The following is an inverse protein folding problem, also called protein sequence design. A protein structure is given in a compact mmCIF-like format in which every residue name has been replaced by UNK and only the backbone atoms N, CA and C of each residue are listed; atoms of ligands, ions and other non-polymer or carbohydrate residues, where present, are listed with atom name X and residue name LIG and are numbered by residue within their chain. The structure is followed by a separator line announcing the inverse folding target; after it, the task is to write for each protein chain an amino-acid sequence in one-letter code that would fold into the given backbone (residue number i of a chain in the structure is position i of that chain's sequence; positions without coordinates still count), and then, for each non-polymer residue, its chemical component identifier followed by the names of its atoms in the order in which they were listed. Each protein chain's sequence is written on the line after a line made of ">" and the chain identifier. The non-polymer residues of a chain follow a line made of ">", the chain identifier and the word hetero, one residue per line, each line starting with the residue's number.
data_IF_822200621306
#
_entry.id   IF_822200621306
#
_cell.length_a   1.000
_cell.length_b   1.000
_cell.length_c   1.000
_cell.angle_alpha   90.00
_cell.angle_beta   90.00
_cell.angle_gamma   90.00
#
_symmetry.space_group_name_H-M   'P 1'
#
loop_
_entity.id
_entity.type
_entity.pdbx_description
1 polymer ?
#
# COMPACT_ATOMS: atom_id res chain seq x y z
N UNK A 1 -56.61 9.35 5.36
CA UNK A 1 -55.26 9.58 6.43
C UNK A 1 -54.18 10.46 5.47
N UNK A 2 -54.05 11.32 4.77
CA UNK A 2 -53.05 12.25 3.85
C UNK A 2 -51.67 11.34 3.83
N UNK A 3 -51.20 10.35 2.99
CA UNK A 3 -50.19 10.05 3.18
C UNK A 3 -49.13 11.33 2.29
N UNK A 4 -48.16 11.35 3.26
CA UNK A 4 -46.88 12.63 3.41
C UNK A 4 -46.12 11.86 2.39
N UNK A 5 -46.11 12.27 1.26
CA UNK A 5 -45.54 12.03 -0.04
C UNK A 5 -43.96 12.27 0.25
N UNK A 6 -43.48 13.59 0.78
CA UNK A 6 -42.26 14.33 0.93
C UNK A 6 -41.60 12.99 1.64
N UNK A 7 -41.93 12.97 3.00
CA UNK A 7 -41.79 11.82 4.15
C UNK A 7 -41.27 10.68 3.40
N UNK A 8 -42.08 9.78 2.44
CA UNK A 8 -42.06 8.68 1.65
C UNK A 8 -40.79 8.28 0.91
N UNK A 9 -40.54 9.97 0.52
CA UNK A 9 -39.37 10.18 -0.72
C UNK A 9 -37.90 10.48 0.23
N UNK A 10 -37.99 11.01 1.60
CA UNK A 10 -36.90 10.77 2.37
C UNK A 10 -36.60 9.80 2.96
N UNK A 11 -37.48 8.67 3.07
CA UNK A 11 -37.21 7.91 3.80
C UNK A 11 -36.22 7.03 2.57
N UNK A 12 -36.89 6.55 1.51
CA UNK A 12 -36.30 5.95 0.24
C UNK A 12 -34.85 7.12 -0.26
N UNK A 13 -34.79 8.01 0.14
CA UNK A 13 -33.48 8.27 -0.06
C UNK A 13 -32.55 8.30 0.98
N UNK A 14 -32.81 8.09 1.96
CA UNK A 14 -31.67 8.07 3.65
C UNK A 14 -31.92 6.31 3.34
N UNK A 15 -32.73 5.67 2.44
CA UNK A 15 -32.39 4.23 2.20
C UNK A 15 -31.04 3.85 0.97
N UNK A 16 -30.84 4.93 0.29
CA UNK A 16 -30.03 4.92 -0.78
C UNK A 16 -28.41 5.50 -0.22
N UNK A 17 -28.69 5.82 1.19
CA UNK A 17 -27.59 6.17 1.79
C UNK A 17 -26.63 5.36 1.83
N UNK A 18 -25.46 5.47 1.56
CA UNK A 18 -24.10 4.47 1.99
C UNK A 18 -24.05 4.21 3.28
N UNK A 19 -24.09 5.25 4.08
CA UNK A 19 -23.52 5.40 5.94
C UNK A 19 -24.79 4.76 6.18
N UNK A 20 -26.41 4.41 5.96
CA UNK A 20 -27.29 4.32 6.49
C UNK A 20 -27.17 2.22 6.09
N UNK A 21 -26.74 2.38 4.64
CA UNK A 21 -26.66 0.42 4.34
C UNK A 21 -25.83 -0.01 5.29
N UNK A 22 -24.58 0.56 5.66
CA UNK A 22 -23.82 0.08 6.31
C UNK A 22 -23.91 0.19 7.98
N UNK A 23 -24.59 0.97 8.31
CA UNK A 23 -25.37 0.78 9.41
C UNK A 23 -26.49 -0.29 9.42
N UNK A 24 -27.13 -0.48 8.55
CA UNK A 24 -27.97 -0.89 8.69
C UNK A 24 -27.60 -3.04 8.89
N UNK A 25 -26.69 -2.89 7.79
CA UNK A 25 -25.88 -4.08 7.62
C UNK A 25 -25.00 -4.54 8.95
N UNK A 26 -24.48 -3.69 9.52
CA UNK A 26 -23.71 -3.68 11.66
C UNK A 26 -25.02 -4.60 12.37
N UNK A 27 -26.27 -3.56 12.20
CA UNK A 27 -27.09 -3.78 13.31
C UNK A 27 -27.50 -5.21 12.90
N UNK A 28 -27.79 -5.78 11.79
CA UNK A 28 -28.48 -6.95 11.24
C UNK A 28 -27.17 -8.31 11.74
N UNK A 29 -26.26 -7.93 11.43
CA UNK A 29 -25.13 -8.79 10.91
C UNK A 29 -24.29 -9.31 12.50
N UNK A 30 -24.45 -8.29 13.45
CA UNK A 30 -24.49 -8.30 14.64
C UNK A 30 -24.92 -8.91 15.84
N UNK A 31 -26.39 -8.12 15.42
CA UNK A 31 -27.46 -8.13 16.18
C UNK A 31 -27.52 -7.04 17.35
N UNK A 32 -26.56 -5.83 16.60
CA UNK A 32 -26.31 -5.09 17.95
C UNK A 32 -27.15 -3.51 17.60
N UNK A 33 -27.32 -2.83 19.09
CA UNK A 33 -28.39 -1.58 18.92
C UNK A 33 -27.71 -0.43 17.62
N UNK A 34 -28.80 0.06 17.21
CA UNK A 34 -28.73 1.35 15.99
C UNK A 34 -27.16 2.14 16.84
N UNK A 35 -27.24 2.24 18.28
CA UNK A 35 -26.25 3.21 18.72
C UNK A 35 -25.03 2.76 18.70
N UNK A 36 -24.45 0.84 18.55
CA UNK A 36 -23.28 0.68 18.56
C UNK A 36 -23.32 0.56 17.45
N UNK A 37 -24.42 0.50 16.45
CA UNK A 37 -23.99 0.26 14.84
C UNK A 37 -23.30 1.82 14.43
N UNK A 38 -23.54 2.91 14.81
CA UNK A 38 -23.41 3.80 14.66
C UNK A 38 -22.01 4.35 15.07
N UNK A 39 -21.71 3.91 16.65
CA UNK A 39 -20.33 3.89 16.71
C UNK A 39 -19.44 3.41 16.14
N UNK A 40 -19.42 1.90 15.41
CA UNK A 40 -18.75 1.55 14.67
C UNK A 40 -18.46 2.50 13.13
N UNK A 41 -19.73 2.85 12.81
CA UNK A 41 -19.35 3.29 11.90
C UNK A 41 -18.53 4.38 12.08
N UNK A 42 -18.36 5.39 13.51
CA UNK A 42 -17.85 6.80 13.28
C UNK A 42 -16.34 6.19 13.67
N UNK A 43 -16.32 4.83 14.01
CA UNK A 43 -14.43 5.14 14.47
C UNK A 43 -14.29 4.21 12.73
N UNK A 44 -14.93 3.49 11.76
CA UNK A 44 -14.38 3.21 10.35
C UNK A 44 -14.54 4.60 9.62
N UNK A 45 -15.23 5.47 10.18
CA UNK A 45 -15.06 7.04 9.39
C UNK A 45 -13.51 7.84 9.88
N UNK A 46 -12.89 7.54 11.20
CA UNK A 46 -12.13 8.05 11.67
C UNK A 46 -10.76 7.14 11.22
N UNK A 47 -10.87 6.05 10.67
CA UNK A 47 -9.54 5.62 10.09
C UNK A 47 -9.67 6.34 8.85
N UNK A 48 -10.36 5.31 8.29
CA UNK A 48 -10.78 5.35 6.20
C UNK A 48 -11.07 6.53 6.08
N UNK A 49 -11.67 7.42 6.30
CA UNK A 49 -12.36 8.83 6.11
C UNK A 49 -10.76 9.74 5.78
N UNK A 50 -9.83 10.10 6.52
CA UNK A 50 -8.99 10.74 6.14
C UNK A 50 -8.15 10.66 4.95
N UNK A 51 -8.08 9.08 4.33
CA UNK A 51 -7.93 8.45 3.16
C UNK A 51 -8.81 8.70 2.22
N UNK A 52 -9.89 8.74 2.24
CA UNK A 52 -10.83 8.76 0.96
C UNK A 52 -11.13 10.46 1.23
N UNK A 53 -11.06 11.56 1.89
CA UNK A 53 -11.42 12.65 1.78
C UNK A 53 -10.04 13.44 1.84
N UNK A 54 -9.22 13.40 2.06
CA UNK A 54 -7.14 13.91 1.44
C UNK A 54 -8.32 14.30 0.04
N UNK A 55 -7.45 16.27 0.48
CA UNK A 55 -7.98 16.99 -0.85
C UNK A 55 -6.35 16.62 -1.83
N UNK A 56 -6.42 15.47 -1.94
CA UNK A 56 -5.21 15.50 -2.54
C UNK A 56 -5.65 15.23 -4.20
N UNK A 57 -5.36 16.10 -4.78
CA UNK A 57 -5.32 16.27 -6.41
C UNK A 57 -4.44 15.10 -6.68
N UNK A 58 -5.07 13.58 -6.81
CA UNK A 58 -4.78 13.21 -7.99
C UNK A 58 -4.23 12.68 -8.99
N UNK A 59 -3.28 13.17 -10.24
CA UNK A 59 -3.35 12.97 -10.84
C UNK A 59 -4.17 11.43 -11.78
N UNK A 60 -4.45 11.26 -12.67
CA UNK A 60 -4.52 9.94 -13.48
C UNK A 60 -3.01 9.52 -13.62
N UNK A 61 -3.57 7.89 -13.14
CA UNK A 61 -2.80 7.05 -13.03
C UNK A 61 -2.00 6.54 -11.59
N UNK A 62 -2.44 7.65 -10.83
CA UNK A 62 -2.10 7.68 -9.37
C UNK A 62 -3.17 7.49 -8.22
N UNK A 63 -2.05 6.35 -7.65
CA UNK A 63 -3.08 5.77 -6.53
C UNK A 63 -2.66 6.46 -4.68
N UNK A 64 -2.76 5.94 -3.83
CA UNK A 64 -2.65 6.19 -2.87
C UNK A 64 -2.17 4.43 -2.48
N UNK A 65 -1.71 4.79 -1.31
CA UNK A 65 -0.73 3.10 -1.44
C UNK A 65 -0.20 3.57 0.25
N UNK A 66 -0.34 2.31 1.40
CA UNK A 66 0.07 1.83 2.33
C UNK A 66 0.93 1.45 2.33
N UNK A 67 2.11 1.67 3.08
CA UNK A 67 3.38 1.18 2.83
C UNK A 67 4.57 1.34 4.38
N UNK A 68 5.73 0.89 4.60
CA UNK A 68 6.12 0.73 6.02
C UNK A 68 6.84 2.12 6.07
N UNK A 69 6.67 2.72 6.96
CA UNK A 69 7.34 4.21 7.60
C UNK A 69 9.21 3.99 7.38
N UNK A 70 9.71 4.80 6.74
CA UNK A 70 11.36 4.65 6.73
C UNK A 70 12.06 4.90 8.06
N UNK A 71 10.61 5.44 9.23
CA UNK A 71 11.59 5.22 10.25
C UNK A 71 11.23 4.49 11.03
N UNK A 72 10.85 3.27 10.87
CA UNK A 72 10.60 1.45 11.35
C UNK A 72 11.50 1.05 11.14
N UNK A 73 12.22 0.54 12.94
CA UNK A 73 13.53 -0.25 12.64
C UNK A 73 13.49 -1.15 11.78
N UNK A 74 14.63 -1.91 11.65
CA UNK A 74 14.87 -3.14 10.76
C UNK A 74 14.33 -3.96 11.83
N UNK A 75 14.37 -4.42 12.96
CA UNK A 75 14.11 -5.42 13.48
C UNK A 75 12.59 -5.47 14.10
N UNK A 76 11.57 -4.52 13.93
CA UNK A 76 10.13 -4.60 14.07
C UNK A 76 9.22 -5.35 13.04
N UNK A 77 8.77 -6.27 13.94
CA UNK A 77 7.89 -7.19 12.62
C UNK A 77 6.82 -6.08 12.25
N UNK A 78 6.71 -6.82 10.47
CA UNK A 78 5.51 -6.10 9.77
C UNK A 78 4.44 -5.43 10.71
N UNK A 79 3.61 -6.56 11.19
CA UNK A 79 2.41 -6.68 12.13
C UNK A 79 2.45 -5.23 12.87
N UNK A 80 3.72 -5.01 13.49
CA UNK A 80 3.75 -3.75 14.34
C UNK A 80 4.55 -2.62 14.11
N UNK A 81 4.51 -2.70 12.57
CA UNK A 81 5.58 -1.58 11.89
C UNK A 81 4.79 -0.50 12.14
N UNK A 82 5.09 0.82 12.37
CA UNK A 82 4.63 1.76 11.75
C UNK A 82 4.34 1.90 10.78
N UNK A 83 3.12 2.45 9.64
CA UNK A 83 2.55 2.43 8.27
C UNK A 83 1.95 3.67 7.82
N UNK A 84 2.61 4.20 6.70
CA UNK A 84 2.16 5.44 6.26
C UNK A 84 1.85 5.13 4.75
N UNK A 85 0.87 6.49 4.46
CA UNK A 85 0.05 7.00 2.92
C UNK A 85 1.65 7.53 1.96
N UNK A 86 1.33 6.74 1.17
CA UNK A 86 1.97 7.74 -0.10
C UNK A 86 1.32 7.50 -1.31
N UNK A 87 1.68 8.77 -2.33
CA UNK A 87 0.98 8.92 -3.31
C UNK A 87 2.14 7.65 -4.89
N UNK A 88 1.28 7.11 -5.69
CA UNK A 88 2.25 6.12 -6.21
C UNK A 88 1.94 6.21 -7.47
N UNK A 89 2.62 6.71 -8.53
CA UNK A 89 2.15 6.86 -10.36
C UNK A 89 2.02 5.08 -10.94
N UNK A 90 1.11 4.42 -10.84
CA UNK A 90 0.98 3.40 -11.57
C UNK A 90 1.07 3.24 -12.85
N UNK A 91 0.56 4.36 -13.70
CA UNK A 91 0.59 4.71 -15.11
C UNK A 91 0.99 6.49 -15.13
N UNK A 92 1.79 6.50 -15.64
CA UNK A 92 2.52 7.50 -16.04
C UNK A 92 1.77 8.27 -17.76
N UNK A 93 0.70 7.41 -18.38
CA UNK A 93 0.44 7.48 -19.63
C UNK A 93 0.82 7.48 -20.71
N UNK A 94 1.18 8.67 -21.45
CA UNK A 94 2.34 9.31 -22.80
C UNK A 94 3.79 8.06 -22.33
N UNK A 95 4.49 8.64 -21.58
CA UNK A 95 5.52 8.02 -21.04
C UNK A 95 5.64 6.44 -20.65
N UNK A 96 5.09 5.50 -20.22
CA UNK A 96 4.85 4.03 -20.14
C UNK A 96 4.59 3.36 -21.55
N UNK A 97 3.98 4.33 -22.22
CA UNK A 97 3.47 3.75 -23.98
C UNK A 97 5.08 3.86 -24.56
N UNK A 98 5.54 5.14 -24.83
CA UNK A 98 6.99 5.05 -25.43
C UNK A 98 7.47 3.89 -24.91
N UNK A 99 8.22 3.68 -23.58
CA UNK A 99 8.69 2.85 -22.47
C UNK A 99 8.52 1.82 -23.41
N UNK A 100 7.22 0.98 -23.09
CA UNK A 100 6.66 -0.17 -23.56
C UNK A 100 7.02 -0.33 -25.28
N UNK A 101 7.05 0.98 -26.06
CA UNK A 101 7.05 0.53 -27.65
C UNK A 101 8.96 0.10 -27.91
N UNK A 102 9.81 1.01 -26.86
CA UNK A 102 11.27 1.39 -26.73
C UNK A 102 11.71 -0.44 -26.48
N UNK A 103 11.10 -0.56 -24.95
CA UNK A 103 11.13 -1.80 -24.00
C UNK A 103 10.87 -2.92 -23.61
N UNK A 104 9.58 -2.87 -24.59
CA UNK A 104 8.54 -3.87 -24.31
C UNK A 104 8.01 -3.93 -22.88
N UNK A 105 7.49 -4.90 -22.97
CA UNK A 105 7.12 -4.97 -21.15
C UNK A 105 7.59 -5.65 -20.06
N UNK A 106 8.58 -6.31 -20.14
CA UNK A 106 9.44 -6.00 -19.31
C UNK A 106 10.15 -4.77 -18.85
N UNK A 107 10.79 -4.04 -19.54
CA UNK A 107 11.21 -2.96 -19.89
C UNK A 107 10.64 -1.84 -19.23
N UNK A 108 9.06 -1.55 -19.53
CA UNK A 108 7.86 -0.56 -19.06
C UNK A 108 7.62 -1.45 -17.37
N UNK A 109 7.90 -2.93 -17.08
CA UNK A 109 7.47 -3.39 -15.92
C UNK A 109 8.57 -2.73 -14.88
N UNK A 110 10.08 -2.66 -15.63
CA UNK A 110 11.29 -2.57 -14.72
C UNK A 110 10.68 -1.10 -14.41
N UNK A 111 10.65 -0.31 -15.05
CA UNK A 111 10.87 1.49 -15.00
C UNK A 111 9.58 1.96 -13.96
N UNK A 112 8.44 0.89 -14.02
CA UNK A 112 7.43 1.13 -12.99
C UNK A 112 7.92 0.53 -11.70
N UNK A 113 8.69 -0.47 -11.46
CA UNK A 113 8.96 -0.78 -10.35
C UNK A 113 10.37 0.16 -9.77
N UNK A 114 11.38 0.73 -10.50
CA UNK A 114 11.59 2.04 -10.40
C UNK A 114 10.82 3.04 -9.37
N UNK A 115 9.94 3.51 -10.49
CA UNK A 115 9.52 4.49 -10.18
C UNK A 115 8.47 4.59 -8.77
N UNK A 116 8.24 3.42 -8.67
CA UNK A 116 7.48 3.37 -7.59
C UNK A 116 7.91 2.97 -6.07
N UNK A 117 9.20 2.21 -6.39
CA UNK A 117 10.26 2.26 -5.47
C UNK A 117 10.51 3.84 -4.65
N UNK A 118 11.10 4.61 -5.90
CA UNK A 118 11.41 5.94 -5.90
C UNK A 118 10.59 6.86 -4.85
N UNK A 119 9.19 6.94 -5.46
CA UNK A 119 8.18 7.44 -4.72
C UNK A 119 7.83 7.51 -3.72
N UNK A 120 7.32 6.25 -3.22
CA UNK A 120 7.65 5.72 -1.83
C UNK A 120 8.13 6.81 -1.16
N UNK A 121 9.74 6.14 -1.43
CA UNK A 121 10.89 6.83 -0.63
C UNK A 121 10.92 8.49 -0.59
N UNK A 122 10.70 8.54 -1.41
CA UNK A 122 10.57 10.41 -1.75
C UNK A 122 9.67 10.93 -0.43
N UNK A 123 8.64 10.14 -0.34
CA UNK A 123 7.51 10.22 0.94
C UNK A 123 7.75 9.48 2.50
N UNK A 124 8.85 9.03 2.71
CA UNK A 124 9.33 8.42 3.58
C UNK A 124 8.77 6.92 3.97
N UNK A 125 8.38 6.58 3.11
CA UNK A 125 7.97 5.11 2.86
C UNK A 125 8.83 3.94 2.08
N UNK A 126 8.62 2.79 2.47
CA UNK A 126 9.48 1.83 2.00
C UNK A 126 8.47 0.75 1.63
N UNK A 127 8.52 0.48 0.47
CA UNK A 127 7.90 -0.69 -0.10
C UNK A 127 8.85 -2.25 0.01
N UNK A 128 7.83 -3.56 0.10
CA UNK A 128 8.10 -4.56 -0.04
C UNK A 128 8.01 -5.23 -1.35
N UNK A 129 8.69 -6.03 -1.17
CA UNK A 129 8.75 -7.41 -2.65
C UNK A 129 7.25 -7.68 -2.55
N UNK A 130 6.97 -8.17 -1.34
CA UNK A 130 5.28 -8.69 -1.82
C UNK A 130 4.22 -7.16 -1.97
N UNK A 131 4.84 -5.85 -1.94
CA UNK A 131 3.83 -5.20 -2.34
C UNK A 131 3.47 -5.00 -3.52
N UNK A 132 5.40 -4.96 -4.34
CA UNK A 132 5.09 -4.69 -5.21
C UNK A 132 4.73 -6.17 -6.47
N UNK A 133 5.02 -7.19 -5.93
CA UNK A 133 4.69 -8.43 -6.54
C UNK A 133 2.82 -8.48 -6.80
N UNK A 134 1.96 -8.58 -5.80
CA UNK A 134 0.79 -8.90 -5.61
C UNK A 134 0.17 -7.51 -5.51
N UNK A 135 0.38 -6.96 -5.22
CA UNK A 135 -0.52 -5.11 -4.68
C UNK A 135 -0.33 -3.95 -6.15
N UNK A 136 0.59 -3.86 -6.45
CA UNK A 136 1.11 -2.91 -7.44
C UNK A 136 1.29 -3.03 -9.11
N UNK A 137 1.79 -4.30 -9.34
CA UNK A 137 2.36 -5.20 -10.32
C UNK A 137 1.81 -5.93 -10.86
N UNK A 138 1.15 -6.75 -10.33
CA UNK A 138 0.28 -8.66 -10.35
C UNK A 138 1.32 -8.88 -10.65
N UNK A 139 2.20 -9.74 -10.05
CA UNK A 139 3.26 -10.72 -10.94
C UNK A 139 3.67 -11.67 -9.97
N UNK A 140 4.28 -12.58 -10.25
CA UNK A 140 5.46 -13.30 -9.20
C UNK A 140 6.45 -12.97 -8.86
N UNK A 141 6.79 -12.89 -6.94
CA UNK A 141 7.65 -12.23 -6.31
C UNK A 141 9.34 -12.62 -7.04
N UNK A 142 9.24 -14.20 -7.68
CA UNK A 142 10.05 -14.35 -8.42
C UNK A 142 10.47 -13.54 -9.41
N UNK A 143 9.57 -12.70 -10.43
CA UNK A 143 9.22 -12.07 -11.72
C UNK A 143 10.03 -10.90 -10.96
N UNK A 144 9.63 -10.14 -9.70
CA UNK A 144 9.81 -9.07 -9.22
C UNK A 144 11.53 -9.11 -8.87
N UNK A 145 11.78 -10.19 -8.03
CA UNK A 145 13.46 -10.39 -7.79
C UNK A 145 14.35 -10.33 -8.97
N UNK A 146 13.86 -10.81 -10.41
CA UNK A 146 14.44 -11.38 -11.50
C UNK A 146 14.48 -10.06 -11.90
N UNK A 147 13.37 -9.22 -11.95
CA UNK A 147 13.87 -7.33 -12.41
C UNK A 147 14.97 -6.37 -11.77
N UNK A 148 14.55 -6.89 -10.49
CA UNK A 148 15.50 -5.97 -9.38
C UNK A 148 17.08 -6.73 -9.40
N UNK A 149 17.29 -7.31 -10.19
CA UNK A 149 18.53 -8.29 -10.29
C UNK A 149 19.34 -7.52 -11.48
N UNK A 150 17.96 -7.68 -12.54
CA UNK A 150 18.34 -6.69 -13.75
C UNK A 150 18.77 -5.68 -13.70
N UNK A 151 17.69 -4.23 -12.81
CA UNK A 151 18.34 -3.07 -12.63
C UNK A 151 19.78 -2.94 -12.00
N UNK A 152 20.10 -3.43 -11.08
CA UNK A 152 21.12 -3.88 -10.39
C UNK A 152 22.55 -3.85 -11.07
N UNK A 153 22.38 -4.82 -12.07
CA UNK A 153 23.25 -5.18 -13.26
C UNK A 153 23.29 -4.08 -14.24
N UNK A 154 22.48 -3.14 -13.73
CA UNK A 154 22.58 -1.48 -15.00
C UNK A 154 22.94 -0.86 -14.03
N UNK A 155 23.18 -0.69 -12.63
CA UNK A 155 23.73 0.23 -11.65
C UNK A 155 22.29 0.96 -11.11
N UNK A 156 20.92 0.28 -11.70
CA UNK A 156 19.91 0.86 -11.23
C UNK A 156 19.92 0.29 -9.56
N UNK A 157 19.71 1.02 -8.34
CA UNK A 157 19.14 0.20 -7.04
C UNK A 157 17.57 0.90 -6.33
N UNK A 158 16.57 0.57 -6.86
CA UNK A 158 15.53 0.90 -6.13
C UNK A 158 15.46 0.42 -4.74
N UNK A 159 14.86 1.61 -3.91
CA UNK A 159 14.93 1.81 -2.60
C UNK A 159 14.13 0.90 -1.75
N UNK A 160 14.43 -0.36 -2.16
CA UNK A 160 13.34 -1.35 -0.69
C UNK A 160 13.32 -1.49 0.60
N UNK A 161 12.73 -1.75 1.21
CA UNK A 161 12.71 -1.85 2.61
C UNK A 161 14.22 -2.86 2.47
N UNK A 162 13.89 -4.31 2.11
CA UNK A 162 14.80 -5.07 1.89
C UNK A 162 16.41 -4.69 1.60
N UNK A 163 16.80 -3.46 0.70
CA UNK A 163 17.69 -2.43 0.35
C UNK A 163 18.14 -1.58 1.76
N UNK A 164 17.14 -1.15 1.83
CA UNK A 164 17.34 -0.02 3.13
C UNK A 164 17.89 -0.10 4.01
N UNK A 165 16.98 -1.03 4.59
CA UNK A 165 17.48 -1.91 5.93
C UNK A 165 18.18 -3.12 5.96
N UNK A 166 18.60 -3.26 5.13
CA UNK A 166 19.49 -4.87 4.94
C UNK A 166 18.66 -5.80 5.66
N UNK A 167 17.32 -6.00 5.36
CA UNK A 167 16.60 -6.89 6.21
C UNK A 167 16.66 -8.24 4.94
N UNK A 168 16.91 -9.26 4.94
CA UNK A 168 16.86 -10.20 4.44
C UNK A 168 15.46 -10.86 4.66
N UNK A 169 14.88 -11.94 4.20
CA UNK A 169 13.26 -12.62 4.08
C UNK A 169 13.09 -13.15 5.48
N UNK A 170 14.21 -13.05 6.32
CA UNK A 170 13.78 -13.77 7.73
C UNK A 170 14.83 -12.81 8.95
N UNK A 171 16.18 -12.47 8.66
CA UNK A 171 16.89 -11.82 9.41
C UNK A 171 17.90 -10.75 8.76
N UNK A 172 18.55 -9.79 9.50
CA UNK A 172 19.27 -9.02 8.61
C UNK A 172 20.42 -9.48 8.14
N UNK A 173 21.05 -8.94 7.21
CA UNK A 173 22.30 -9.41 7.02
C UNK A 173 23.59 -8.79 8.03
N UNK A 174 23.32 -8.20 8.52
CA UNK A 174 24.00 -7.63 9.54
C UNK A 174 24.13 -8.48 10.88
N UNK A 175 22.75 -8.57 11.23
CA UNK A 175 22.59 -9.71 12.46
C UNK A 175 23.63 -10.70 12.31
N UNK A 176 23.56 -11.48 11.13
CA UNK A 176 24.03 -12.76 10.50
C UNK A 176 25.75 -12.80 10.77
N UNK A 177 25.80 -11.64 10.02
CA UNK A 177 27.23 -11.14 10.06
C UNK A 177 28.01 -11.27 10.96
N UNK A 178 27.34 -10.24 12.47
CA UNK A 178 27.72 -9.92 13.51
C UNK A 178 27.70 -11.53 14.52
N UNK A 179 26.28 -12.42 14.60
CA UNK A 179 26.46 -13.32 15.17
C UNK A 179 27.55 -14.39 14.88
N UNK A 180 28.22 -14.68 13.08
CA UNK A 180 29.06 -15.47 12.77
C UNK A 180 30.35 -14.65 13.57
N UNK A 181 30.61 -13.00 13.39
CA UNK A 181 31.65 -12.98 13.85
C UNK A 181 31.99 -13.15 15.22
N UNK A 182 30.82 -12.39 16.37
CA UNK A 182 31.00 -12.21 17.66
C UNK A 182 30.92 -13.58 18.10
N UNK A 183 30.01 -14.41 17.66
CA UNK A 183 29.79 -15.95 18.11
C UNK A 183 30.53 -16.90 17.96
N UNK A 184 30.53 -17.08 16.74
CA UNK A 184 31.48 -18.13 16.13
C UNK A 184 32.85 -18.10 15.91
N UNK A 185 33.76 -16.71 15.84
CA UNK A 185 34.91 -16.14 16.19
C UNK A 185 35.38 -16.65 14.74
N UNK A 186 34.06 -16.24 13.70
CA UNK A 186 34.94 -16.76 11.71
C UNK A 186 35.17 -14.99 11.28
N UNK A 187 36.53 -15.27 11.27
CA UNK A 187 37.28 -14.15 10.33
C UNK A 187 37.12 -14.55 8.79
N UNK A 188 36.17 -14.44 8.19
CA UNK A 188 36.19 -14.16 6.81
C UNK A 188 35.76 -12.51 5.77
#
# INVERSE_FOLDING_TARGET
>A
MIRDKNRELFERLKCKDLDHQFQNRIEKGMGCSPFVAEAIKDVVNDVYFPILNSPLSFKPGQLMFQCLSKSCGASVPIAEAEMLQVILTLDSGQEDLEIRKKEGVIGLRQHRLYRLCSEAYAQDGLLTVEDLAYRLLNVGERTICRDLKALRERGCYPPLRSTVKDIGRTVSHRAIIVKKLVIRGRTE
#
